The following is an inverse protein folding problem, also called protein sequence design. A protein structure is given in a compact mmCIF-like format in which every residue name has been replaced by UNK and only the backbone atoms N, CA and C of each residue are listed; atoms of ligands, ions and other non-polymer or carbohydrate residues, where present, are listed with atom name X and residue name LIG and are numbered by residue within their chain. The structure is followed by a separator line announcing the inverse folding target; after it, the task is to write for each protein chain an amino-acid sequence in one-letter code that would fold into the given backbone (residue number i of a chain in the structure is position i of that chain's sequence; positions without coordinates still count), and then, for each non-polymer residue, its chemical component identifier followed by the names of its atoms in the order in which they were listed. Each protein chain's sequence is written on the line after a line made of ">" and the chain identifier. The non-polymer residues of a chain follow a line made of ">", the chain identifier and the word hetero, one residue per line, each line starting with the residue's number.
data_IF_288153235128
#
_entry.id   IF_288153235128
#
_cell.length_a   1.000
_cell.length_b   1.000
_cell.length_c   1.000
_cell.angle_alpha   90.00
_cell.angle_beta   90.00
_cell.angle_gamma   90.00
#
_symmetry.space_group_name_H-M   'P 1'
#
loop_
_entity.id
_entity.type
_entity.pdbx_description
1 polymer ?
#
# COMPACT_ATOMS: atom_id res chain seq x y z
N UNK A 1 -38.06 63.28 -33.78
CA UNK A 1 -38.58 63.25 -32.77
C UNK A 1 -37.89 62.25 -32.38
N UNK A 2 -37.36 62.57 -30.69
CA UNK A 2 -36.41 61.38 -30.38
C UNK A 2 -37.59 60.65 -29.44
N UNK A 3 -37.16 59.49 -29.64
CA UNK A 3 -37.84 58.07 -28.52
C UNK A 3 -37.38 58.22 -26.88
N UNK A 4 -38.59 58.05 -26.27
CA UNK A 4 -38.61 58.57 -24.82
C UNK A 4 -37.29 57.64 -24.05
N UNK A 5 -36.16 58.37 -23.32
CA UNK A 5 -35.28 57.65 -22.84
C UNK A 5 -35.92 56.89 -21.59
N UNK A 6 -35.63 55.34 -21.99
CA UNK A 6 -35.66 54.29 -21.13
C UNK A 6 -35.77 54.33 -19.36
N UNK A 7 -36.29 53.51 -18.19
CA UNK A 7 -35.94 53.72 -16.84
C UNK A 7 -34.28 53.62 -16.84
N UNK A 8 -33.68 53.98 -15.51
CA UNK A 8 -32.13 54.31 -15.16
C UNK A 8 -32.25 52.21 -14.73
N UNK A 9 -31.50 51.88 -15.57
CA UNK A 9 -30.63 50.90 -15.10
C UNK A 9 -30.92 50.75 -13.75
N UNK A 10 -31.09 49.64 -13.40
CA UNK A 10 -31.04 49.35 -11.92
C UNK A 10 -29.76 48.93 -11.49
N UNK A 11 -29.53 49.01 -10.24
CA UNK A 11 -27.66 47.81 -10.00
C UNK A 11 -27.62 46.86 -10.60
N UNK A 12 -26.70 46.63 -11.50
CA UNK A 12 -26.37 45.38 -11.61
C UNK A 12 -25.98 44.24 -11.00
N UNK A 13 -26.70 43.37 -10.79
CA UNK A 13 -26.21 42.15 -9.86
C UNK A 13 -25.10 41.79 -10.79
N UNK A 14 -23.79 41.86 -9.72
CA UNK A 14 -22.41 41.38 -10.25
C UNK A 14 -22.91 39.91 -9.70
N UNK A 15 -22.83 39.01 -10.70
CA UNK A 15 -22.66 37.18 -10.55
C UNK A 15 -21.87 36.76 -9.74
N UNK A 16 -21.98 36.28 -8.27
CA UNK A 16 -21.11 35.49 -7.77
C UNK A 16 -20.62 35.00 -8.15
N UNK A 17 -18.98 35.40 -7.84
CA UNK A 17 -17.97 34.88 -8.62
C UNK A 17 -17.29 33.49 -7.90
N UNK A 18 -16.35 32.64 -8.49
CA UNK A 18 -15.80 31.83 -7.46
C UNK A 18 -14.97 32.59 -5.93
N UNK A 19 -15.32 33.43 -5.99
CA UNK A 19 -14.83 34.72 -4.68
C UNK A 19 -15.47 34.80 -3.60
N UNK A 20 -17.05 34.14 -3.25
CA UNK A 20 -17.84 34.47 -2.39
C UNK A 20 -18.32 33.14 -1.63
N UNK A 21 -17.77 32.37 -1.70
CA UNK A 21 -18.42 31.02 -0.94
C UNK A 21 -18.09 31.53 0.63
N UNK A 22 -19.21 31.81 0.98
CA UNK A 22 -18.99 31.71 2.69
C UNK A 22 -19.47 30.15 3.30
N UNK A 23 -18.27 30.09 3.88
CA UNK A 23 -17.92 28.84 4.96
C UNK A 23 -19.37 28.72 5.90
N UNK A 24 -19.99 27.77 5.73
CA UNK A 24 -21.46 27.38 6.86
C UNK A 24 -21.20 27.70 7.86
N UNK A 25 -21.31 28.64 8.62
CA UNK A 25 -20.70 28.55 10.29
C UNK A 25 -21.71 27.17 11.04
N UNK A 26 -20.53 26.35 11.65
CA UNK A 26 -20.71 25.10 12.23
C UNK A 26 -19.56 23.87 11.14
N UNK A 27 -18.95 23.90 10.07
CA UNK A 27 -18.21 23.15 9.82
C UNK A 27 -17.05 23.33 10.73
N UNK A 28 -17.16 22.38 11.56
CA UNK A 28 -16.28 22.21 12.55
C UNK A 28 -14.62 21.75 12.43
N UNK A 29 -13.73 22.36 13.13
CA UNK A 29 -12.32 22.08 13.09
C UNK A 29 -11.45 20.68 13.21
N UNK A 30 -12.88 19.86 13.01
CA UNK A 30 -12.28 18.37 13.06
C UNK A 30 -11.60 17.77 12.06
N UNK A 31 -10.04 17.83 11.57
CA UNK A 31 -8.95 17.77 11.30
C UNK A 31 -9.24 16.13 11.79
N UNK A 32 -8.55 15.74 9.92
CA UNK A 32 -8.95 13.95 9.88
C UNK A 32 -7.61 13.46 11.65
N UNK A 33 -8.04 12.70 12.29
CA UNK A 33 -7.37 12.07 13.15
C UNK A 33 -7.13 10.36 12.32
N UNK A 34 -5.83 10.08 11.86
CA UNK A 34 -5.19 9.02 11.43
C UNK A 34 -5.82 8.07 12.63
N UNK A 35 -6.34 6.66 11.92
CA UNK A 35 -6.64 5.67 13.02
C UNK A 35 -5.54 4.95 13.39
N UNK A 36 -5.07 4.80 14.57
CA UNK A 36 -3.88 4.10 15.25
C UNK A 36 -3.34 3.01 14.21
N UNK A 37 -1.97 2.19 14.03
CA UNK A 37 -1.32 1.82 13.01
C UNK A 37 -2.06 0.21 13.15
N UNK A 38 -1.89 -0.35 12.32
CA UNK A 38 -2.33 -1.98 12.36
C UNK A 38 -1.00 -2.12 12.98
N UNK A 39 -1.40 -3.17 13.80
CA UNK A 39 -0.20 -4.55 14.53
C UNK A 39 0.46 -5.19 13.64
N UNK A 40 2.15 -5.05 13.75
CA UNK A 40 3.23 -5.48 12.71
C UNK A 40 2.75 -7.01 12.53
N UNK A 41 3.48 -7.41 11.47
CA UNK A 41 3.58 -8.91 10.77
C UNK A 41 4.03 -9.56 12.00
N UNK A 42 3.57 -10.66 12.72
CA UNK A 42 4.22 -11.39 13.55
C UNK A 42 5.05 -12.84 12.44
N UNK A 43 6.59 -12.83 12.76
CA UNK A 43 7.72 -13.63 11.99
C UNK A 43 6.98 -15.51 12.55
N UNK A 44 6.33 -15.85 12.05
CA UNK A 44 6.14 -17.32 11.82
C UNK A 44 7.37 -18.19 12.40
N UNK A 45 6.92 -19.09 12.77
CA UNK A 45 8.39 -20.50 12.80
C UNK A 45 8.74 -20.95 11.27
N UNK A 46 7.48 -21.18 10.52
CA UNK A 46 7.71 -21.56 9.58
C UNK A 46 8.30 -20.56 8.62
N UNK A 47 8.19 -19.40 8.71
CA UNK A 47 8.87 -18.79 7.79
C UNK A 47 10.34 -18.53 8.48
N UNK A 48 10.68 -18.63 9.32
CA UNK A 48 12.39 -18.24 10.54
C UNK A 48 12.96 -19.76 9.26
N UNK A 49 12.15 -21.20 9.27
CA UNK A 49 12.67 -22.23 8.97
C UNK A 49 13.13 -22.22 7.52
N UNK A 50 11.90 -21.50 6.64
CA UNK A 50 12.07 -21.31 5.28
C UNK A 50 13.85 -20.21 4.84
N UNK A 51 13.31 -19.39 5.75
CA UNK A 51 14.60 -18.32 5.59
C UNK A 51 16.09 -19.58 6.29
N UNK A 52 15.73 -19.81 6.95
CA UNK A 52 17.45 -20.54 7.71
C UNK A 52 17.85 -21.57 6.44
N UNK A 53 16.57 -22.56 5.77
CA UNK A 53 17.31 -23.36 4.51
C UNK A 53 18.12 -22.39 2.94
N UNK A 54 17.21 -21.41 3.04
CA UNK A 54 17.18 -20.27 1.50
C UNK A 54 18.96 -20.07 2.32
N UNK A 55 19.05 -19.48 3.11
CA UNK A 55 20.48 -19.22 3.90
C UNK A 55 21.50 -20.33 4.05
N UNK A 56 21.20 -21.72 4.60
CA UNK A 56 22.05 -22.91 4.54
C UNK A 56 22.12 -23.10 3.00
N UNK A 57 21.76 -23.19 2.26
CA UNK A 57 21.72 -23.56 0.77
C UNK A 57 22.77 -22.21 0.00
N UNK A 58 22.77 -20.89 0.26
CA UNK A 58 23.68 -20.06 -0.14
C UNK A 58 24.77 -20.41 0.37
N UNK A 59 25.35 -20.33 1.36
CA UNK A 59 26.03 -21.44 2.41
C UNK A 59 26.72 -22.25 2.15
N UNK A 60 26.19 -23.31 1.58
CA UNK A 60 26.80 -24.58 0.80
C UNK A 60 27.19 -24.20 -0.43
N UNK A 61 26.08 -23.66 -0.96
CA UNK A 61 26.83 -23.53 -2.27
C UNK A 61 28.19 -22.11 -2.96
N UNK A 62 28.35 -20.82 -2.00
CA UNK A 62 28.91 -20.08 -2.09
C UNK A 62 30.40 -20.03 -1.16
N UNK A 63 29.69 -20.53 0.12
CA UNK A 63 31.10 -20.33 0.89
C UNK A 63 31.69 -21.64 1.40
N UNK A 64 30.98 -22.72 0.97
CA UNK A 64 31.59 -24.03 0.95
C UNK A 64 32.41 -24.43 -0.42
N UNK A 65 32.25 -24.03 -1.44
CA UNK A 65 32.05 -24.21 -3.23
C UNK A 65 32.59 -25.53 -3.38
N UNK A 66 31.25 -26.84 -2.58
CA UNK A 66 31.47 -27.87 -3.22
C UNK A 66 31.87 -28.33 -4.25
N UNK A 67 33.19 -29.39 -4.00
CA UNK A 67 33.36 -29.77 -5.50
C UNK A 67 32.59 -31.44 -5.91
N UNK A 68 32.24 -31.94 -5.10
CA UNK A 68 31.37 -33.12 -4.64
C UNK A 68 29.89 -32.84 -5.38
N UNK A 69 29.45 -33.30 -6.69
CA UNK A 69 27.88 -32.74 -7.38
C UNK A 69 26.86 -33.29 -6.49
N UNK A 70 27.03 -33.93 -5.11
CA UNK A 70 26.00 -34.44 -4.07
C UNK A 70 25.50 -33.60 -3.66
N UNK A 71 26.82 -32.47 -2.97
CA UNK A 71 26.57 -31.57 -1.82
C UNK A 71 26.53 -30.19 -2.56
N UNK A 72 26.58 -30.17 -4.03
CA UNK A 72 26.05 -28.79 -4.79
C UNK A 72 24.57 -28.86 -5.14
N UNK A 73 24.24 -30.01 -5.26
CA UNK A 73 22.83 -30.53 -5.76
C UNK A 73 21.86 -30.23 -3.98
N UNK A 74 22.58 -30.81 -3.39
CA UNK A 74 21.82 -30.29 -1.81
C UNK A 74 21.98 -29.08 -1.24
N UNK A 75 22.60 -28.25 -2.19
CA UNK A 75 22.93 -26.77 -1.96
C UNK A 75 21.78 -25.99 -2.48
N UNK A 76 21.69 -26.67 -3.66
CA UNK A 76 20.60 -26.18 -4.57
C UNK A 76 19.04 -26.54 -3.83
N UNK A 77 18.64 -27.89 -3.76
CA UNK A 77 17.93 -28.42 -3.24
C UNK A 77 17.21 -26.91 -2.17
N UNK A 78 18.03 -27.12 -1.17
CA UNK A 78 18.34 -26.52 0.19
C UNK A 78 17.62 -24.69 0.11
N UNK A 79 18.31 -24.18 -1.17
CA UNK A 79 17.64 -22.77 -1.75
C UNK A 79 16.46 -22.77 -2.37
N UNK A 80 16.15 -24.11 -3.45
CA UNK A 80 14.72 -23.94 -4.15
C UNK A 80 14.09 -24.13 -3.25
N UNK A 81 14.35 -25.17 -2.62
CA UNK A 81 13.18 -25.78 -1.48
C UNK A 81 12.79 -24.62 -0.44
N UNK A 82 13.77 -24.22 0.34
CA UNK A 82 13.56 -22.96 1.03
C UNK A 82 12.86 -21.59 0.30
N UNK A 83 13.45 -20.95 -0.80
CA UNK A 83 12.48 -20.07 -1.65
C UNK A 83 10.92 -20.80 -2.06
N UNK A 84 10.59 -21.76 -2.42
CA UNK A 84 9.57 -22.64 -3.04
C UNK A 84 8.78 -22.88 -1.77
N UNK A 85 8.86 -23.09 -0.41
CA UNK A 85 8.17 -23.02 0.49
C UNK A 85 7.77 -22.08 1.10
N UNK A 86 8.86 -20.66 0.99
CA UNK A 86 7.92 -19.42 0.86
C UNK A 86 7.15 -18.82 0.02
N UNK A 87 7.21 -19.14 -0.71
CA UNK A 87 6.53 -18.41 -2.13
C UNK A 87 5.16 -19.03 -1.61
N UNK A 88 5.28 -20.69 -1.55
CA UNK A 88 3.62 -21.43 -1.63
C UNK A 88 2.82 -21.12 0.38
N UNK A 89 3.88 -20.87 0.92
CA UNK A 89 3.21 -19.82 2.24
C UNK A 89 2.80 -18.74 1.68
N UNK A 90 3.28 -17.83 1.89
CA UNK A 90 2.60 -16.40 1.25
C UNK A 90 1.73 -16.11 0.14
N UNK A 91 1.44 -17.44 -0.72
CA UNK A 91 0.27 -17.72 -1.86
C UNK A 91 -0.98 -18.34 -0.70
N UNK A 92 -0.63 -19.13 0.59
CA UNK A 92 -1.81 -19.70 1.44
C UNK A 92 -1.70 -18.31 2.73
N UNK A 93 -1.22 -17.33 2.56
CA UNK A 93 -1.47 -16.47 3.21
C UNK A 93 -3.01 -15.27 3.51
N UNK A 94 -3.63 -15.65 2.30
CA UNK A 94 -5.21 -15.33 2.08
C UNK A 94 -6.17 -16.44 2.67
N UNK A 95 -7.33 -16.27 3.59
CA UNK A 95 -7.96 -14.68 3.34
C UNK A 95 -8.13 -14.07 4.89
N UNK A 96 -7.94 -12.61 4.02
CA UNK A 96 -8.79 -11.64 5.44
C UNK A 96 -9.11 -10.50 4.38
N UNK A 97 -10.34 -10.54 3.83
CA UNK A 97 -10.78 -9.08 3.70
C UNK A 97 -10.66 -8.06 5.05
N UNK A 98 -9.69 -7.87 5.64
CA UNK A 98 -10.10 -7.00 6.21
C UNK A 98 -9.96 -5.31 5.51
N UNK A 99 -10.92 -4.15 5.63
CA UNK A 99 -11.08 -2.99 4.78
C UNK A 99 -9.54 -2.27 4.13
N UNK A 100 -8.62 -3.10 4.37
CA UNK A 100 -7.33 -2.79 3.91
C UNK A 100 -6.53 -3.20 2.51
N UNK A 101 -7.13 -3.88 1.65
CA UNK A 101 -6.11 -3.91 0.37
C UNK A 101 -6.09 -2.60 -0.05
N UNK A 102 -5.04 -2.67 -0.39
CA UNK A 102 -4.27 -1.49 -0.69
C UNK A 102 -4.47 -0.33 -1.47
N UNK A 103 -5.06 1.07 -1.18
CA UNK A 103 -5.02 2.26 -1.91
C UNK A 103 -5.93 1.89 -2.96
N UNK A 104 -7.01 2.14 -2.72
CA UNK A 104 -8.16 1.95 -3.30
C UNK A 104 -8.70 3.64 -3.97
N UNK A 105 -8.24 3.83 -5.68
CA UNK A 105 -8.75 4.84 -6.14
C UNK A 105 -9.69 4.98 -7.05
#
# INVERSE_FOLDING_TARGET
>A
ALPPAGPPAGPRSEPSGPRDWEEPPGLDDGHYVPPPPPPVPRVRLRTAAALLSVLLGLVVLFALEPRDPAVRALGLVLLAGGAGALVWWMRDSAPGSGPDDGAVV
#
